data_IF_893985564638
#
_entry.id   IF_893985564638
#
_cell.length_a   1.000
_cell.length_b   1.000
_cell.length_c   1.000
_cell.angle_alpha   90.00
_cell.angle_beta   90.00
_cell.angle_gamma   90.00
#
_symmetry.space_group_name_H-M   'P 1'
#
loop_
_entity.id
_entity.type
_entity.pdbx_description
1 polymer ?
#
# COMPACT_ATOMS: atom_id res chain seq x y z
N UNK A 1 25.77 5.55 -7.49
CA UNK A 1 24.26 5.18 -8.32
C UNK A 1 23.39 5.55 -7.50
N UNK A 2 22.13 6.39 -7.81
CA UNK A 2 21.12 6.46 -6.76
C UNK A 2 20.43 4.94 -7.24
N UNK A 3 20.21 4.28 -6.17
CA UNK A 3 19.93 3.16 -6.27
C UNK A 3 18.40 2.67 -6.45
N UNK A 4 18.02 3.60 -6.05
CA UNK A 4 16.27 3.96 -6.42
C UNK A 4 16.37 5.37 -7.34
N UNK A 5 16.36 5.38 -9.16
CA UNK A 5 16.26 6.35 -9.91
C UNK A 5 15.28 6.96 -10.04
N UNK A 6 13.57 6.33 -9.30
CA UNK A 6 12.59 6.67 -10.00
C UNK A 6 11.88 7.20 -8.76
N UNK A 7 12.40 7.14 -7.82
CA UNK A 7 12.50 7.68 -5.84
C UNK A 7 13.60 9.05 -5.93
N UNK A 8 14.50 9.14 -6.55
CA UNK A 8 15.20 10.21 -6.93
C UNK A 8 14.74 11.14 -7.83
N UNK A 9 14.09 10.72 -9.19
CA UNK A 9 13.41 11.72 -9.77
C UNK A 9 12.11 12.49 -9.17
N UNK A 10 11.70 12.22 -8.37
CA UNK A 10 10.27 12.71 -7.16
C UNK A 10 10.89 13.57 -6.05
N UNK A 11 12.30 13.57 -6.23
CA UNK A 11 13.10 15.06 -4.93
C UNK A 11 13.22 13.64 -3.72
N UNK A 12 13.31 12.38 -3.40
CA UNK A 12 13.53 11.47 -2.41
C UNK A 12 14.89 11.15 -2.60
N UNK A 13 15.98 11.72 -2.58
CA UNK A 13 17.09 11.63 -2.76
C UNK A 13 17.95 11.07 -1.42
N UNK A 14 16.99 10.59 -0.27
CA UNK A 14 17.45 9.70 1.03
C UNK A 14 16.35 9.04 1.18
N UNK A 15 16.51 8.06 0.46
CA UNK A 15 16.07 6.45 0.53
C UNK A 15 16.21 5.43 1.96
N UNK A 16 17.33 6.19 2.53
CA UNK A 16 17.55 5.23 3.98
C UNK A 16 16.48 6.08 5.40
N UNK A 17 16.09 7.03 5.23
CA UNK A 17 14.94 7.24 5.61
C UNK A 17 13.32 6.69 6.14
N UNK A 18 12.99 5.90 4.41
CA UNK A 18 12.06 5.57 4.29
C UNK A 18 11.67 4.71 5.25
N UNK A 19 10.51 5.15 5.98
CA UNK A 19 10.04 4.33 7.26
C UNK A 19 8.85 3.07 6.10
N UNK A 20 7.56 4.00 6.10
CA UNK A 20 7.07 3.22 5.09
C UNK A 20 6.09 3.93 4.20
N UNK A 21 5.47 3.63 3.50
CA UNK A 21 4.13 4.48 2.42
C UNK A 21 3.06 3.75 2.75
N UNK A 22 2.07 4.68 2.58
CA UNK A 22 0.55 4.59 1.87
C UNK A 22 -0.06 4.91 0.84
N UNK A 23 -0.57 4.15 0.00
CA UNK A 23 -1.27 4.40 -1.18
C UNK A 23 -3.25 4.50 -0.70
N UNK A 24 -3.69 5.76 -1.07
CA UNK A 24 -4.89 6.00 -1.00
C UNK A 24 -5.67 6.20 -2.52
N UNK A 25 -6.14 4.74 -3.14
CA UNK A 25 -6.80 5.23 -4.30
C UNK A 25 -8.38 5.81 -4.19
N UNK A 26 -9.04 6.98 -5.13
CA UNK A 26 -9.95 7.41 -5.40
C UNK A 26 -10.00 6.92 -6.92
N UNK A 27 -11.46 7.42 -7.31
CA UNK A 27 -11.97 7.39 -8.34
C UNK A 27 -11.39 8.09 -9.57
N UNK A 28 -10.32 9.19 -9.64
CA UNK A 28 -9.62 9.82 -10.40
C UNK A 28 -8.25 9.70 -10.39
N UNK A 29 -7.81 9.65 -8.92
CA UNK A 29 -6.16 10.05 -8.69
C UNK A 29 -6.16 8.64 -7.44
N UNK A 30 -4.77 8.74 -7.66
CA UNK A 30 -4.18 7.93 -6.64
C UNK A 30 -2.91 8.74 -5.47
N UNK A 31 -3.07 8.69 -4.69
CA UNK A 31 -2.29 9.24 -3.71
C UNK A 31 -1.17 8.48 -3.05
N UNK A 32 0.13 8.83 -3.10
CA UNK A 32 0.75 7.92 -2.70
C UNK A 32 1.82 9.13 -1.48
N UNK A 33 1.33 8.33 -0.36
CA UNK A 33 1.89 9.06 1.24
C UNK A 33 3.76 8.08 1.42
N UNK A 34 4.52 9.13 1.30
CA UNK A 34 5.35 8.30 1.95
C UNK A 34 5.99 9.06 3.49
N UNK A 35 6.22 7.89 4.45
CA UNK A 35 6.40 8.17 5.41
C UNK A 35 8.24 8.45 5.85
N UNK A 36 8.66 9.58 6.23
CA UNK A 36 10.31 9.63 6.46
C UNK A 36 10.35 9.30 8.35
N UNK A 37 10.88 8.73 8.59
CA UNK A 37 12.14 8.56 10.05
C UNK A 37 13.25 9.69 10.09
N UNK A 38 12.93 10.35 11.21
CA UNK A 38 13.87 11.40 11.64
C UNK A 38 14.80 10.81 12.48
N UNK A 39 15.87 10.57 12.44
CA UNK A 39 16.94 10.57 13.39
C UNK A 39 17.09 11.18 14.74
N UNK A 40 16.86 12.33 14.58
CA UNK A 40 15.88 13.21 16.10
C UNK A 40 14.63 12.81 16.33
N UNK A 41 14.42 12.49 17.47
CA UNK A 41 13.02 12.16 17.90
C UNK A 41 12.46 13.20 18.53
N UNK A 42 11.69 14.21 16.66
CA UNK A 42 10.84 14.73 16.81
C UNK A 42 9.65 13.92 17.04
N UNK A 43 8.58 14.86 16.88
CA UNK A 43 7.35 14.37 17.19
C UNK A 43 6.14 14.45 16.11
N UNK A 44 7.18 14.80 15.10
CA UNK A 44 6.18 14.92 13.68
C UNK A 44 7.37 14.07 12.66
N UNK A 45 6.90 12.93 12.36
CA UNK A 45 7.34 12.24 10.97
C UNK A 45 7.06 12.79 9.61
N UNK A 46 8.51 13.41 9.23
CA UNK A 46 7.93 14.33 7.99
C UNK A 46 7.73 13.31 7.31
N UNK A 47 6.25 13.54 5.91
CA UNK A 47 5.98 12.95 5.15
C UNK A 47 5.48 13.80 3.41
N UNK A 48 6.25 13.09 2.55
CA UNK A 48 5.69 13.60 1.37
C UNK A 48 4.51 12.99 0.31
N UNK A 49 3.68 13.60 -0.11
CA UNK A 49 2.35 13.17 -0.45
C UNK A 49 2.62 13.75 -2.06
N UNK A 50 2.63 12.61 -3.13
CA UNK A 50 2.47 12.91 -4.58
C UNK A 50 0.98 12.08 -4.95
N UNK A 51 0.43 12.85 -5.97
CA UNK A 51 -0.52 12.53 -6.38
C UNK A 51 -0.77 12.13 -8.06
N UNK A 52 -1.36 11.27 -8.44
CA UNK A 52 -0.84 10.18 -9.61
C UNK A 52 -2.47 10.47 -10.65
N UNK A 53 -2.42 10.80 -11.27
CA UNK A 53 -4.13 11.01 -12.33
C UNK A 53 -4.14 9.39 -12.65
N UNK A 54 -5.31 8.92 -12.81
CA UNK A 54 -5.31 7.27 -13.80
C UNK A 54 -5.27 7.74 -14.88
N UNK A 55 -5.90 8.76 -15.28
CA UNK A 55 -5.74 8.93 -16.96
C UNK A 55 -4.16 9.62 -17.72
N UNK A 56 -3.08 9.02 -16.98
CA UNK A 56 -1.90 9.82 -17.43
C UNK A 56 -0.96 8.37 -17.37
N UNK A 57 0.12 8.62 -18.29
CA UNK A 57 1.34 7.55 -18.22
C UNK A 57 1.68 7.64 -16.98
N UNK A 58 1.76 9.01 -15.95
CA UNK A 58 2.87 8.80 -14.78
C UNK A 58 1.73 7.77 -13.82
N UNK A 59 0.25 7.33 -14.05
CA UNK A 59 -0.18 6.58 -12.98
C UNK A 59 -0.32 5.29 -13.91
N UNK A 60 0.08 4.75 -14.82
CA UNK A 60 0.16 3.27 -15.37
C UNK A 60 1.46 2.94 -15.76
N UNK A 61 2.64 3.78 -15.82
CA UNK A 61 4.26 3.59 -16.23
C UNK A 61 4.81 3.69 -14.74
N UNK A 62 4.79 5.20 -14.33
CA UNK A 62 5.90 5.00 -13.28
C UNK A 62 5.08 5.01 -12.14
N UNK A 63 4.04 4.71 -11.15
CA UNK A 63 3.67 4.47 -10.04
C UNK A 63 4.24 3.31 -9.66
N UNK A 64 3.65 2.25 -10.78
CA UNK A 64 4.06 1.11 -10.40
C UNK A 64 6.21 0.49 -10.19
N UNK A 65 6.58 1.70 -10.73
CA UNK A 65 8.31 0.98 -10.95
C UNK A 65 8.41 2.00 -9.63
N UNK A 66 7.94 3.48 -8.93
CA UNK A 66 8.34 3.73 -7.75
C UNK A 66 7.58 2.67 -6.50
N UNK A 67 6.69 2.45 -6.47
CA UNK A 67 6.05 1.54 -5.66
C UNK A 67 7.03 0.54 -5.59
N UNK A 68 7.41 -0.32 -6.39
CA UNK A 68 8.50 -1.37 -6.77
C UNK A 68 10.20 -1.18 -5.85
N UNK A 69 10.01 0.14 -5.99
CA UNK A 69 11.45 0.75 -5.38
C UNK A 69 10.97 0.55 -4.06
N UNK A 70 9.90 1.34 -3.71
CA UNK A 70 9.34 1.66 -1.68
C UNK A 70 9.06 0.14 -1.40
N UNK A 71 8.73 -0.70 -2.35
CA UNK A 71 8.68 -1.96 -1.94
C UNK A 71 10.27 -2.78 -1.42
N UNK A 72 10.77 -2.37 -2.16
CA UNK A 72 12.78 -3.02 -1.76
C UNK A 72 12.86 -2.31 -0.66
N UNK A 73 13.05 -1.13 -0.28
CA UNK A 73 13.16 -0.25 0.85
C UNK A 73 12.83 -0.42 1.98
N UNK A 74 10.89 -1.18 1.86
CA UNK A 74 10.27 -1.39 3.19
C UNK A 74 9.86 -2.78 3.71
N UNK A 75 10.32 -3.48 2.46
CA UNK A 75 10.39 -5.17 2.57
C UNK A 75 11.80 -5.53 3.42
N UNK A 76 12.89 -4.51 3.26
CA UNK A 76 14.18 -4.84 3.73
C UNK A 76 14.18 -4.64 5.81
N UNK A 77 12.69 -4.26 5.82
CA UNK A 77 12.34 -4.18 7.52
C UNK A 77 10.93 -4.65 8.13
N UNK A 78 10.08 -5.36 7.41
CA UNK A 78 8.62 -5.60 7.67
C UNK A 78 7.91 -6.55 6.69
N UNK A 79 8.44 -7.57 5.89
CA UNK A 79 8.28 -8.40 5.27
C UNK A 79 6.96 -9.17 5.70
N UNK A 80 7.62 -9.92 7.10
CA UNK A 80 6.59 -10.75 7.19
C UNK A 80 5.34 -10.37 7.94
N UNK A 81 5.02 -8.94 8.78
CA UNK A 81 4.03 -8.57 9.48
C UNK A 81 2.99 -8.11 8.11
N UNK A 82 3.24 -7.48 7.09
CA UNK A 82 2.50 -7.69 6.16
C UNK A 82 1.71 -8.70 5.44
N UNK A 83 2.56 -9.94 5.33
CA UNK A 83 2.33 -11.34 4.49
C UNK A 83 0.99 -11.67 5.92
N UNK A 84 1.43 -11.64 6.78
CA UNK A 84 0.69 -12.08 8.02
C UNK A 84 -0.78 -11.70 8.40
N UNK A 85 -0.57 -10.38 7.99
CA UNK A 85 -1.84 -9.03 7.49
C UNK A 85 -2.78 -9.68 7.07
N UNK A 86 -2.02 -9.70 5.50
CA UNK A 86 -2.80 -10.05 4.11
C UNK A 86 -3.44 -11.45 4.41
N UNK A 87 -2.60 -12.09 5.33
CA UNK A 87 -3.35 -13.73 5.58
C UNK A 87 -4.51 -13.85 6.73
N UNK A 88 -4.41 -12.77 7.57
CA UNK A 88 -5.62 -12.62 8.79
C UNK A 88 -6.29 -12.09 8.05
N UNK A 89 -6.59 -11.06 7.14
CA UNK A 89 -7.23 -10.62 6.03
C UNK A 89 -8.12 -11.45 5.27
N UNK A 90 -7.41 -12.37 4.65
CA UNK A 90 -7.99 -13.47 4.14
C UNK A 90 -8.89 -14.20 4.14
N UNK A 91 -8.39 -14.61 5.64
CA UNK A 91 -9.11 -15.58 6.83
C UNK A 91 -10.10 -14.93 7.22
N UNK A 92 -10.56 -13.65 7.79
CA UNK A 92 -11.47 -12.82 7.87
C UNK A 92 -12.49 -13.10 6.43
N UNK A 93 -12.04 -12.64 5.41
CA UNK A 93 -12.82 -12.55 3.83
C UNK A 93 -13.93 -14.09 4.15
N UNK A 94 -13.09 -15.12 4.56
CA UNK A 94 -13.83 -16.58 4.31
C UNK A 94 -15.07 -16.69 5.10
N UNK A 95 -14.48 -16.39 6.44
CA UNK A 95 -15.45 -16.67 7.53
C UNK A 95 -16.39 -15.93 7.09
N UNK A 96 -16.51 -14.33 6.43
CA UNK A 96 -18.05 -13.72 6.12
C UNK A 96 -18.53 -14.29 4.92
N UNK A 97 -17.81 -14.67 4.05
CA UNK A 97 -18.33 -15.34 3.03
C UNK A 97 -19.18 -16.73 2.99
N UNK A 98 -18.35 -17.75 3.88
CA UNK A 98 -19.00 -18.90 4.73
C UNK A 98 -20.22 -18.55 5.81
N UNK A 99 -20.30 -17.53 6.14
CA UNK A 99 -21.30 -17.22 6.88
C UNK A 99 -22.79 -16.66 6.00
N UNK A 100 -22.37 -16.05 4.97
CA UNK A 100 -23.03 -15.64 4.05
C UNK A 100 -23.73 -16.60 2.92
N UNK A 101 -23.03 -17.64 2.45
CA UNK A 101 -23.53 -18.85 1.78
C UNK A 101 -24.31 -19.28 2.61
N UNK A 102 -23.93 -19.92 3.89
CA UNK A 102 -25.16 -20.46 4.80
C UNK A 102 -26.43 -20.01 5.01
N UNK A 103 -26.52 -18.68 5.29
CA UNK A 103 -27.69 -17.87 5.23
C UNK A 103 -28.28 -18.00 3.70
N UNK A 104 -27.64 -17.59 2.36
CA UNK A 104 -28.32 -17.92 1.44
C UNK A 104 -28.64 -19.54 0.85
N UNK A 105 -28.02 -20.68 1.81
CA UNK A 105 -28.71 -21.95 1.67
C UNK A 105 -29.94 -22.44 2.37
N UNK A 106 -30.20 -21.57 4.19
CA UNK A 106 -31.17 -21.38 4.72
C UNK A 106 -32.10 -21.07 4.38
N UNK A 107 -32.26 -19.36 3.29
CA UNK A 107 -32.81 -19.03 2.68
C UNK A 107 -33.76 -19.49 1.33
N UNK A 108 -32.57 -20.63 0.77
CA UNK A 108 -32.68 -21.35 -0.68
C UNK A 108 -33.94 -22.71 0.36
N UNK A 109 -33.71 -23.12 1.25
CA UNK A 109 -34.49 -24.01 1.91
C UNK A 109 -35.84 -23.81 2.62
N UNK A 110 -36.10 -22.78 2.98
CA UNK A 110 -37.12 -21.80 2.97
C UNK A 110 -38.15 -21.34 2.09
N UNK A 111 -38.02 -21.75 0.85
CA UNK A 111 -38.43 -21.45 -0.04
C UNK A 111 -38.98 -22.37 -1.24
N UNK A 112 -38.33 -23.44 -0.79
CA UNK A 112 -38.38 -25.04 -1.18
C UNK A 112 -39.48 -25.66 -0.02
#
# INVERSE_FOLDING_TARGET
MPDFPNLAAMGLTDSTRISHYRLAEKESETTLKIYLNDEENLPHQESHSYTFQHNTDAHSVQLPKILSELDTLTLAGSSEDKQQLLIDELEKLEQVMSAKISELKDDLKRIA
#
